data_IF_641920181317
#
_entry.id   IF_641920181317
#
_cell.length_a   1.000
_cell.length_b   1.000
_cell.length_c   1.000
_cell.angle_alpha   90.00
_cell.angle_beta   90.00
_cell.angle_gamma   90.00
#
_symmetry.space_group_name_H-M   'P 1'
#
loop_
_entity.id
_entity.type
_entity.pdbx_description
1 polymer ?
#
# COMPACT_ATOMS: atom_id res chain seq x y z
N UNK A 1 11.03 -29.96 -5.70
CA UNK A 1 10.45 -30.07 -4.09
C UNK A 1 9.40 -29.04 -3.52
N UNK A 2 8.10 -29.26 -2.85
CA UNK A 2 7.10 -28.56 -2.93
C UNK A 2 8.50 -27.54 -2.05
N UNK A 3 7.75 -26.14 -2.27
CA UNK A 3 8.65 -24.55 -1.12
C UNK A 3 7.19 -25.18 -0.11
N UNK A 4 7.93 -25.26 1.57
CA UNK A 4 6.67 -24.91 2.48
C UNK A 4 5.29 -23.81 2.52
N UNK A 5 4.71 -23.83 3.29
CA UNK A 5 3.94 -22.71 3.32
C UNK A 5 4.19 -21.55 3.41
N UNK A 6 5.20 -21.34 4.76
CA UNK A 6 5.95 -20.32 5.63
C UNK A 6 6.63 -19.76 4.70
N UNK A 7 7.54 -20.09 3.92
CA UNK A 7 8.14 -19.57 2.36
C UNK A 7 7.50 -18.80 1.58
N UNK A 8 6.62 -19.51 1.62
CA UNK A 8 5.04 -18.82 0.53
C UNK A 8 4.71 -17.50 0.64
N UNK A 9 4.76 -17.43 1.85
CA UNK A 9 4.08 -16.38 2.68
C UNK A 9 5.30 -15.13 3.36
N UNK A 10 6.33 -15.78 3.39
CA UNK A 10 7.41 -14.66 3.85
C UNK A 10 6.71 -13.46 2.63
N UNK A 11 6.95 -13.68 1.52
CA UNK A 11 6.98 -12.08 0.22
C UNK A 11 5.78 -11.56 0.77
N UNK A 12 3.82 -11.81 0.86
CA UNK A 12 3.20 -10.89 1.06
C UNK A 12 3.18 -10.27 2.20
N UNK A 13 3.47 -11.34 3.97
CA UNK A 13 3.63 -10.59 4.88
C UNK A 13 4.77 -9.77 5.02
N UNK A 14 5.91 -9.63 4.46
CA UNK A 14 7.08 -8.94 4.12
C UNK A 14 6.50 -7.50 3.78
N UNK A 15 5.94 -7.46 2.75
CA UNK A 15 5.14 -6.60 1.59
C UNK A 15 4.57 -5.83 2.65
N UNK A 16 3.48 -6.37 3.31
CA UNK A 16 2.33 -6.18 3.90
C UNK A 16 3.09 -4.73 5.53
N UNK A 17 4.14 -5.56 5.95
CA UNK A 17 4.43 -5.28 7.06
C UNK A 17 5.62 -4.15 6.67
N UNK A 18 6.32 -4.23 5.46
CA UNK A 18 7.49 -2.56 5.02
C UNK A 18 6.67 -1.76 4.49
N UNK A 19 5.20 -2.15 4.06
CA UNK A 19 4.95 -0.76 3.66
C UNK A 19 3.99 -0.22 4.43
N UNK A 20 3.06 -1.00 5.51
CA UNK A 20 2.66 -0.50 6.71
C UNK A 20 3.70 0.59 7.59
N UNK A 21 5.17 0.11 7.98
CA UNK A 21 5.82 0.45 8.71
C UNK A 21 6.65 2.01 8.28
N UNK A 22 7.10 1.57 6.75
CA UNK A 22 7.27 2.94 6.65
C UNK A 22 6.72 4.19 6.04
N UNK A 23 5.32 4.02 5.25
CA UNK A 23 4.46 4.38 5.52
C UNK A 23 4.14 5.08 6.76
N UNK A 24 3.71 4.38 7.88
CA UNK A 24 3.32 5.23 9.10
C UNK A 24 4.25 6.06 9.70
N UNK A 25 6.00 5.75 9.86
CA UNK A 25 7.11 6.26 9.78
C UNK A 25 7.14 7.83 9.19
N UNK A 26 7.11 7.21 7.79
CA UNK A 26 7.94 8.19 6.28
C UNK A 26 6.85 8.83 5.90
N UNK A 27 5.47 8.55 5.84
CA UNK A 27 4.55 8.56 4.76
C UNK A 27 4.95 8.00 3.09
N UNK A 28 5.99 7.38 3.00
CA UNK A 28 6.65 6.83 1.72
C UNK A 28 7.21 5.26 2.12
N UNK A 29 7.03 5.05 0.85
CA UNK A 29 7.90 3.80 0.62
C UNK A 29 9.39 3.94 -0.27
N UNK A 30 10.12 3.25 -0.23
CA UNK A 30 11.67 3.48 -0.79
C UNK A 30 11.57 3.78 -2.51
N UNK A 31 10.43 2.93 -3.14
CA UNK A 31 10.29 3.47 -4.05
C UNK A 31 9.49 4.86 -4.11
N UNK A 32 8.55 4.82 -3.62
CA UNK A 32 7.72 5.93 -3.92
C UNK A 32 8.83 6.94 -3.16
N UNK A 33 9.55 6.94 -2.02
CA UNK A 33 10.74 8.26 -2.25
C UNK A 33 11.46 8.47 -3.41
N UNK A 34 11.80 7.37 -4.48
CA UNK A 34 12.65 7.72 -5.61
C UNK A 34 11.56 8.48 -6.52
N UNK A 35 9.87 8.15 -6.28
CA UNK A 35 9.24 8.56 -7.77
C UNK A 35 8.50 10.10 -7.21
N UNK A 36 9.51 10.38 -5.69
CA UNK A 36 9.00 11.75 -4.82
C UNK A 36 7.17 11.95 -5.08
N UNK A 37 7.03 11.01 -4.33
CA UNK A 37 5.41 10.38 -3.83
C UNK A 37 5.50 10.46 -2.49
N UNK A 38 4.00 10.92 -1.85
CA UNK A 38 4.39 11.46 -0.29
C UNK A 38 2.53 10.76 -0.06
N UNK A 39 2.28 9.50 0.54
CA UNK A 39 0.82 9.06 1.36
C UNK A 39 1.33 10.52 2.91
N UNK A 40 -0.43 10.97 2.79
CA UNK A 40 -0.56 11.85 3.39
C UNK A 40 -2.39 11.24 4.14
N UNK A 41 -2.59 11.73 5.02
CA UNK A 41 -4.14 11.81 5.70
C UNK A 41 -4.57 12.74 5.03
N UNK A 42 -5.98 11.77 4.40
CA UNK A 42 -7.00 12.92 3.67
C UNK A 42 -7.62 14.11 4.51
N UNK A 43 -7.61 14.44 5.78
CA UNK A 43 -8.10 14.72 6.56
C UNK A 43 -7.39 16.33 6.77
N UNK A 44 -5.70 16.29 6.84
CA UNK A 44 -5.37 17.10 7.44
C UNK A 44 -4.11 16.90 6.65
N UNK A 45 -3.78 16.22 6.14
CA UNK A 45 -2.25 16.21 4.99
C UNK A 45 -0.68 15.49 6.12
N UNK A 46 -1.38 15.06 7.38
CA UNK A 46 -0.57 14.76 8.78
C UNK A 46 0.06 13.41 7.30
N UNK A 47 1.23 12.40 8.30
CA UNK A 47 2.01 11.33 8.08
C UNK A 47 0.67 10.60 8.94
N UNK A 48 0.10 9.23 7.60
CA UNK A 48 -0.91 8.53 8.00
C UNK A 48 -0.52 7.94 9.30
N UNK A 49 -1.48 7.46 10.37
CA UNK A 49 -1.33 6.43 11.50
C UNK A 49 -1.38 5.12 11.60
N UNK A 50 -0.52 3.92 12.17
CA UNK A 50 -0.02 3.40 12.31
C UNK A 50 -1.32 2.39 11.76
N UNK A 51 -2.63 2.34 12.05
CA UNK A 51 -3.45 2.17 12.16
C UNK A 51 -4.07 1.76 10.29
N UNK A 52 -4.36 3.58 10.08
CA UNK A 52 -4.04 3.37 8.62
C UNK A 52 -3.42 3.02 7.33
N UNK A 53 -2.13 2.77 8.03
CA UNK A 53 -1.25 2.57 7.02
C UNK A 53 -1.35 0.85 6.58
N UNK A 54 -1.59 0.23 8.22
CA UNK A 54 -1.88 -1.28 8.19
C UNK A 54 -3.11 -1.35 6.75
N UNK A 55 -4.19 -1.02 7.49
CA UNK A 55 -5.34 -1.01 6.51
C UNK A 55 -4.87 -0.85 5.30
N UNK A 56 -4.03 0.18 4.46
CA UNK A 56 -3.74 0.30 3.25
C UNK A 56 -3.10 -0.75 2.80
N UNK A 57 -2.36 -0.88 3.54
CA UNK A 57 -1.28 -2.41 3.17
C UNK A 57 -2.27 -3.77 2.78
N UNK A 58 -3.01 -3.68 4.05
CA UNK A 58 -4.46 -4.83 4.11
C UNK A 58 -4.96 -5.31 2.86
N UNK A 59 -5.48 -4.22 2.25
CA UNK A 59 -6.45 -3.90 1.24
C UNK A 59 -5.80 -5.31 0.22
N UNK A 60 -5.14 -4.59 -0.77
CA UNK A 60 -4.00 -5.32 -1.86
C UNK A 60 -3.42 -6.78 -0.86
N UNK A 61 -2.89 -6.60 0.33
CA UNK A 61 -2.22 -7.80 0.37
C UNK A 61 -3.01 -9.18 0.92
N UNK A 62 -4.07 -8.75 1.58
CA UNK A 62 -4.76 -10.00 1.65
C UNK A 62 -5.40 -10.92 0.36
N UNK A 63 -5.23 -10.19 -0.62
CA UNK A 63 -5.42 -11.24 -1.72
C UNK A 63 -3.87 -11.49 -2.23
N UNK A 64 -2.54 -10.62 -2.28
CA UNK A 64 -1.40 -11.11 -2.54
C UNK A 64 -1.46 -12.73 -1.37
N UNK A 65 -2.11 -12.48 -0.63
CA UNK A 65 -1.79 -13.69 1.37
C UNK A 65 -2.35 -14.80 0.25
N UNK A 66 -4.14 -14.42 0.09
CA UNK A 66 -4.99 -15.59 -0.61
C UNK A 66 -3.77 -16.43 -2.09
N UNK A 67 -3.43 -15.66 -2.87
CA UNK A 67 -2.89 -15.86 -4.11
C UNK A 67 -1.67 -16.85 -3.50
N UNK A 68 -0.83 -16.94 -2.92
CA UNK A 68 0.63 -17.46 -2.43
C UNK A 68 0.38 -18.66 -0.96
N UNK A 69 -0.91 -18.62 -0.55
CA UNK A 69 -1.41 -19.91 0.17
C UNK A 69 -1.39 -20.75 -1.10
N UNK A 70 -1.38 -21.09 -2.21
CA UNK A 70 -1.00 -21.99 -3.15
C UNK A 70 -2.75 -22.04 -4.00
N UNK A 71 -2.87 -23.38 -4.81
CA UNK A 71 -3.69 -24.21 -5.88
C UNK A 71 -4.53 -23.15 -6.30
N UNK A 72 -5.45 -22.92 -6.61
CA UNK A 72 -6.37 -22.13 -7.67
C UNK A 72 -6.17 -21.05 -7.50
N UNK A 73 -6.10 -20.51 -6.21
CA UNK A 73 -6.08 -18.76 -5.71
C UNK A 73 -4.89 -17.83 -6.69
N UNK A 74 -3.94 -18.45 -7.03
CA UNK A 74 -2.83 -17.89 -8.01
C UNK A 74 -3.64 -16.16 -8.39
N UNK A 75 -4.64 -16.28 -9.20
CA UNK A 75 -5.68 -15.27 -9.83
C UNK A 75 -5.39 -14.25 -8.69
N UNK A 76 -6.34 -14.13 -7.33
CA UNK A 76 -6.30 -13.16 -6.59
C UNK A 76 -5.09 -12.38 -6.43
N UNK A 77 -4.00 -12.71 -6.94
CA UNK A 77 -3.08 -11.52 -7.23
C UNK A 77 -2.99 -10.47 -8.45
N UNK A 78 -4.01 -10.99 -9.08
CA UNK A 78 -4.52 -10.04 -10.03
C UNK A 78 -5.71 -9.33 -9.74
N UNK A 79 -6.23 -9.21 -8.80
CA UNK A 79 -7.24 -8.35 -7.78
C UNK A 79 -6.58 -7.29 -7.34
N UNK A 80 -5.00 -7.61 -6.44
CA UNK A 80 -4.74 -6.91 -6.04
C UNK A 80 -3.99 -5.88 -6.95
N UNK A 81 -3.64 -5.89 -8.26
CA UNK A 81 -3.54 -4.97 -9.49
C UNK A 81 -4.63 -4.29 -9.74
N UNK A 82 -5.93 -4.88 -9.58
CA UNK A 82 -6.95 -4.03 -10.17
C UNK A 82 -7.56 -2.91 -8.86
N UNK A 83 -7.25 -3.34 -7.38
CA UNK A 83 -7.03 -2.61 -6.28
C UNK A 83 -6.54 -1.25 -7.10
N UNK A 84 -4.71 -1.51 -7.04
CA UNK A 84 -4.26 -0.10 -7.38
C UNK A 84 -4.79 0.40 -8.77
N UNK A 85 -5.25 -0.27 -9.86
CA UNK A 85 -5.51 0.29 -10.77
C UNK A 85 -7.14 1.12 -10.90
N UNK A 86 -7.50 0.78 -9.62
CA UNK A 86 -8.99 1.45 -9.48
C UNK A 86 -8.82 3.43 -8.84
N UNK A 87 -7.40 3.74 -8.83
CA UNK A 87 -7.41 4.85 -8.78
C UNK A 87 -7.22 5.70 -10.29
N UNK A 88 -7.09 5.08 -11.63
CA UNK A 88 -7.70 5.63 -12.29
C UNK A 88 -8.73 5.94 -12.97
N UNK A 89 -9.55 5.12 -12.37
CA UNK A 89 -11.15 5.52 -12.20
C UNK A 89 -11.91 6.78 -11.69
N UNK A 90 -10.65 7.60 -10.44
CA UNK A 90 -11.09 8.42 -9.70
C UNK A 90 -10.66 9.51 -10.11
N UNK A 91 -11.42 11.07 -9.88
CA UNK A 91 -10.94 12.39 -10.07
C UNK A 91 -9.87 12.48 -9.77
N UNK A 92 -9.46 12.13 -8.46
CA UNK A 92 -8.19 12.57 -7.49
C UNK A 92 -7.35 11.67 -7.37
N UNK A 93 -7.32 10.59 -8.48
CA UNK A 93 -6.61 9.86 -8.76
C UNK A 93 -6.53 8.84 -7.11
N UNK A 94 -7.23 8.27 -7.07
CA UNK A 94 -7.70 7.89 -5.71
C UNK A 94 -8.28 6.30 -5.38
N UNK A 95 -7.17 5.65 -4.95
CA UNK A 95 -7.44 4.13 -5.56
C UNK A 95 -8.56 2.98 -3.93
N UNK A 96 -9.17 2.40 -4.64
CA UNK A 96 -9.92 1.78 -3.42
C UNK A 96 -9.21 1.25 -1.65
N UNK A 97 -7.67 1.14 -1.81
CA UNK A 97 -7.07 1.02 -0.79
C UNK A 97 -6.88 2.31 0.05
N UNK A 98 -7.12 3.40 -0.53
CA UNK A 98 -6.70 4.71 -0.30
C UNK A 98 -8.08 5.20 0.52
N UNK A 99 -9.09 5.14 -0.51
CA UNK A 99 -10.27 5.26 0.05
C UNK A 99 -10.91 4.76 1.54
N UNK A 100 -10.51 2.77 2.00
CA UNK A 100 -10.77 2.78 3.14
C UNK A 100 -9.72 3.01 4.07
N UNK A 101 -8.48 3.45 3.68
CA UNK A 101 -8.12 3.91 4.33
C UNK A 101 -7.69 5.76 5.28
N UNK A 102 -8.32 6.23 4.44
CA UNK A 102 -8.59 7.65 4.87
C UNK A 102 -7.40 8.40 3.94
N UNK A 103 -6.35 7.97 3.39
CA UNK A 103 -5.23 8.66 2.55
C UNK A 103 -5.24 9.07 1.24
N UNK A 104 -4.17 10.04 0.69
CA UNK A 104 -4.05 10.10 -0.67
C UNK A 104 -2.75 10.26 -1.20
N UNK A 105 -2.14 9.83 -1.82
CA UNK A 105 -0.99 9.93 -2.80
C UNK A 105 -0.54 11.23 -3.59
N UNK A 106 0.01 11.88 -3.52
CA UNK A 106 0.15 13.14 -3.90
C UNK A 106 2.00 13.48 -4.04
N UNK A 107 2.11 13.75 -5.51
CA UNK A 107 3.37 14.40 -5.89
C UNK A 107 4.37 14.83 -4.93
N UNK A 108 5.40 14.85 -4.18
CA UNK A 108 5.63 15.53 -3.25
C UNK A 108 7.45 16.05 -3.90
N UNK A 109 7.32 17.41 -4.84
CA UNK A 109 8.71 17.91 -5.27
C UNK A 109 9.54 17.85 -3.77
N UNK A 110 10.92 17.70 -4.04
CA UNK A 110 11.88 17.93 -3.01
C UNK A 110 11.62 19.46 -1.96
N UNK A 111 11.21 19.32 -0.49
CA UNK A 111 11.04 20.02 0.05
C UNK A 111 9.62 21.11 0.08
N UNK A 112 8.47 20.55 0.45
CA UNK A 112 7.11 20.97 1.07
C UNK A 112 7.68 21.73 2.19
N UNK A 113 8.27 22.37 2.55
CA UNK A 113 8.67 23.04 4.12
C UNK A 113 7.18 23.62 4.91
N UNK A 114 7.88 22.69 6.19
CA UNK A 114 6.73 22.78 7.06
C UNK A 114 6.73 24.24 7.66
N UNK A 115 5.46 24.37 6.27
CA UNK A 115 5.10 26.21 7.01
C UNK A 115 4.68 25.55 8.76
N UNK A 116 5.06 26.78 9.29
CA UNK A 116 4.89 26.97 10.81
C UNK A 116 4.03 28.33 10.57
#
# INVERSE_FOLDING_TARGET
>A
MPVDLWARLLFPVMFIVYETVTVARFGQTLGKFICRVKVVQWSDGAVPSPRESAIRALVPGVFLLIAFIGGPFFYAAAIAVVIYLTSVADTLYRGIHEKTSNTIELFAPGGLSRKK
#
